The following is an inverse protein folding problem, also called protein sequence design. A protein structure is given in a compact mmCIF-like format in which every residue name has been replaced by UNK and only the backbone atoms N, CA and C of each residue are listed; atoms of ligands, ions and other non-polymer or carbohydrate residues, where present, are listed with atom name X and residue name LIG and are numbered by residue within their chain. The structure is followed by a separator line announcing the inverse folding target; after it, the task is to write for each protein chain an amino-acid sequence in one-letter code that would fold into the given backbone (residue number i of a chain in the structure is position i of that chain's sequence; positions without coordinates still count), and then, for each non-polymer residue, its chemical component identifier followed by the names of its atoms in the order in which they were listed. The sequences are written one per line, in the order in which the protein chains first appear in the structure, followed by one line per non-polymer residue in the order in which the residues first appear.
data_IF_235783149135
#
_entry.id   IF_235783149135
#
_cell.length_a   1.000
_cell.length_b   1.000
_cell.length_c   1.000
_cell.angle_alpha   90.00
_cell.angle_beta   90.00
_cell.angle_gamma   90.00
#
_symmetry.space_group_name_H-M   'P 1'
#
loop_
_entity.id
_entity.type
_entity.pdbx_description
1 polymer ?
#
# COMPACT_ATOMS: atom_id res chain seq x y z
N UNK A 1 9.21 -4.43 -6.05
CA UNK A 1 8.24 -3.74 -5.82
C UNK A 1 6.79 -3.22 -6.80
N UNK A 2 5.88 -4.09 -6.98
CA UNK A 2 5.06 -4.18 -7.96
C UNK A 2 3.60 -3.25 -7.40
N UNK A 3 3.00 -2.37 -8.16
CA UNK A 3 2.07 -1.23 -7.66
C UNK A 3 0.94 -2.10 -8.69
N UNK A 4 -0.26 -2.16 -8.01
CA UNK A 4 -1.43 -2.17 -8.03
C UNK A 4 -2.39 -1.46 -7.95
N UNK A 5 -3.05 -1.13 -8.89
CA UNK A 5 -4.65 -0.58 -8.98
C UNK A 5 -5.54 -1.40 -8.85
N UNK A 6 -6.62 -1.83 -7.82
CA UNK A 6 -7.51 -2.91 -8.22
C UNK A 6 -9.01 -1.63 -8.62
N UNK A 7 -9.21 -2.15 -9.88
CA UNK A 7 -10.14 -1.65 -10.49
C UNK A 7 -11.38 -2.33 -9.71
N UNK A 8 -12.72 -1.44 -8.25
CA UNK A 8 -13.87 -2.34 -8.86
C UNK A 8 -14.84 -1.31 -8.55
N UNK A 9 -16.19 -1.39 -8.49
CA UNK A 9 -17.30 -0.56 -7.91
C UNK A 9 -17.91 -1.41 -6.92
N UNK A 10 -17.37 -0.80 -5.57
CA UNK A 10 -17.51 -1.44 -4.43
C UNK A 10 -16.85 -0.05 -3.60
N UNK A 11 -17.18 -0.47 -2.08
CA UNK A 11 -18.83 -0.74 -1.16
C UNK A 11 -18.48 -0.02 -0.44
N UNK A 12 -18.56 1.05 0.63
CA UNK A 12 -18.85 1.62 2.29
C UNK A 12 -18.69 0.44 3.62
N UNK A 13 -17.88 -0.36 2.94
CA UNK A 13 -17.60 -1.49 4.39
C UNK A 13 -17.30 -2.77 4.22
N UNK A 14 -17.31 -3.02 3.13
CA UNK A 14 -17.10 -4.84 2.53
C UNK A 14 -15.90 -4.35 1.17
N UNK A 15 -14.74 -5.12 1.51
CA UNK A 15 -14.01 -5.37 0.34
C UNK A 15 -14.10 -6.75 -0.67
N UNK A 16 -14.58 -6.54 -1.55
CA UNK A 16 -14.29 -7.50 -2.75
C UNK A 16 -13.20 -7.03 -4.08
N UNK A 17 -12.04 -8.08 -4.32
CA UNK A 17 -11.16 -8.22 -5.39
C UNK A 17 -11.89 -8.44 -6.65
N UNK A 18 -12.23 -7.53 -7.22
CA UNK A 18 -12.38 -8.39 -8.75
C UNK A 18 -11.52 -7.14 -9.81
N UNK A 19 -10.61 -7.91 -10.23
CA UNK A 19 -9.52 -7.12 -11.16
C UNK A 19 -8.66 -6.32 -10.69
N UNK A 20 -7.00 -6.82 -10.77
CA UNK A 20 -5.89 -6.20 -10.23
C UNK A 20 -5.47 -5.60 -11.17
N UNK A 21 -5.05 -4.54 -11.41
CA UNK A 21 -4.91 -3.57 -12.71
C UNK A 21 -2.98 -3.10 -12.09
N UNK A 22 -1.75 -3.63 -12.53
CA UNK A 22 -0.39 -3.32 -12.14
C UNK A 22 -1.00 -1.82 -12.95
N UNK A 23 -0.33 -1.20 -11.90
CA UNK A 23 0.39 -0.15 -12.72
C UNK A 23 1.89 -0.42 -13.64
N UNK A 24 1.77 -1.49 -14.55
CA UNK A 24 2.45 -1.78 -15.37
C UNK A 24 2.66 -0.59 -16.39
N UNK A 25 3.98 -0.18 -16.39
CA UNK A 25 5.11 0.50 -17.74
C UNK A 25 4.95 2.19 -17.65
N UNK A 26 4.58 2.84 -16.36
CA UNK A 26 4.76 3.82 -16.58
C UNK A 26 5.64 4.43 -14.92
N UNK A 27 6.22 3.98 -14.75
CA UNK A 27 7.15 4.99 -13.45
C UNK A 27 8.06 6.29 -14.43
N UNK A 28 7.65 7.16 -14.85
CA UNK A 28 7.72 8.26 -15.37
C UNK A 28 8.89 8.70 -14.87
N UNK A 29 9.45 9.04 -13.60
CA UNK A 29 10.39 10.03 -13.22
C UNK A 29 11.46 9.04 -12.01
N UNK A 30 12.34 8.91 -11.89
CA UNK A 30 13.01 8.14 -10.61
C UNK A 30 13.84 9.61 -10.14
N UNK A 31 13.66 10.27 -9.46
CA UNK A 31 14.93 11.16 -8.53
C UNK A 31 16.09 10.10 -7.77
N UNK A 32 17.07 10.20 -8.01
CA UNK A 32 17.99 9.45 -6.63
C UNK A 32 18.52 10.86 -5.89
N UNK A 33 18.57 11.01 -4.74
CA UNK A 33 19.24 11.79 -4.18
C UNK A 33 20.26 10.76 -2.91
N UNK A 34 21.68 11.44 -3.04
CA UNK A 34 22.66 10.86 -1.96
C UNK A 34 22.99 11.97 -0.74
N UNK A 35 23.07 12.29 0.14
CA UNK A 35 23.00 12.81 1.07
C UNK A 35 24.26 12.09 1.93
N UNK A 36 24.67 12.67 3.24
CA UNK A 36 26.00 12.72 3.84
C UNK A 36 25.33 11.17 5.12
N UNK A 37 24.04 10.72 5.43
CA UNK A 37 23.68 10.17 6.28
C UNK A 37 22.47 8.98 6.02
N UNK A 38 21.87 9.56 4.72
CA UNK A 38 20.83 9.36 3.63
C UNK A 38 20.64 8.94 2.70
N UNK A 39 20.13 7.94 1.88
CA UNK A 39 19.86 7.83 0.14
C UNK A 39 18.62 7.40 -0.04
N UNK A 40 18.08 8.53 -1.15
CA UNK A 40 16.50 8.54 -1.00
C UNK A 40 16.32 8.31 -2.37
N UNK A 41 15.18 7.32 -3.04
CA UNK A 41 14.84 7.34 -4.27
C UNK A 41 13.46 8.19 -4.17
N UNK A 42 13.23 8.96 -5.17
CA UNK A 42 11.63 9.55 -5.42
C UNK A 42 11.20 8.66 -6.02
N UNK A 43 10.29 8.48 -6.85
CA UNK A 43 9.22 7.20 -7.83
C UNK A 43 8.05 8.35 -7.67
N UNK A 44 8.10 8.60 -9.12
CA UNK A 44 6.47 9.24 -9.54
C UNK A 44 5.90 8.32 -10.54
N UNK A 45 4.89 7.68 -10.06
CA UNK A 45 4.17 6.82 -11.25
C UNK A 45 3.08 7.71 -12.21
N UNK A 46 2.26 8.74 -11.55
CA UNK A 46 1.54 9.56 -12.41
C UNK A 46 1.35 11.30 -11.55
N UNK A 47 0.67 11.94 -11.66
CA UNK A 47 0.24 13.44 -11.65
C UNK A 47 -0.83 13.18 -10.28
N UNK A 48 -0.88 12.15 -9.56
CA UNK A 48 -1.54 12.02 -8.41
C UNK A 48 -1.31 10.90 -7.58
N UNK A 49 0.18 10.06 -7.74
CA UNK A 49 0.88 9.35 -6.93
C UNK A 49 1.95 8.98 -6.88
N UNK A 50 3.00 8.84 -5.77
CA UNK A 50 4.56 8.98 -5.36
C UNK A 50 4.64 8.17 -4.29
N UNK A 51 6.41 7.83 -4.18
CA UNK A 51 6.48 7.27 -3.20
C UNK A 51 8.16 8.19 -2.78
N UNK A 52 8.48 8.27 -2.00
CA UNK A 52 10.06 8.13 -1.70
C UNK A 52 10.54 7.12 -0.80
N UNK A 53 11.49 6.82 -1.03
CA UNK A 53 12.11 5.78 -0.64
C UNK A 53 13.64 6.07 0.14
N UNK A 54 13.22 5.95 1.62
CA UNK A 54 14.66 6.62 2.32
C UNK A 54 15.52 5.44 2.83
N UNK A 55 16.61 5.29 2.86
CA UNK A 55 17.61 4.49 3.35
C UNK A 55 18.54 5.23 4.46
N UNK A 56 18.67 5.19 5.86
CA UNK A 56 19.76 6.06 6.42
C UNK A 56 20.33 4.84 7.14
N UNK A 57 21.42 5.29 7.17
CA UNK A 57 23.18 4.83 7.46
C UNK A 57 23.53 3.82 9.09
N UNK A 58 22.21 4.19 10.17
CA UNK A 58 21.97 3.86 10.85
C UNK A 58 20.85 3.33 11.71
N UNK A 59 19.94 3.18 10.27
CA UNK A 59 18.93 2.33 10.40
C UNK A 59 18.49 0.70 9.86
N UNK A 60 17.90 -0.04 10.49
CA UNK A 60 18.09 -1.36 9.70
C UNK A 60 16.64 -1.42 8.74
N UNK A 61 15.71 -0.40 8.76
CA UNK A 61 14.31 -0.51 8.53
C UNK A 61 14.45 0.17 6.94
N UNK A 62 14.01 -0.03 5.96
CA UNK A 62 13.51 0.74 4.64
C UNK A 62 12.40 1.85 4.54
N UNK A 63 12.01 2.99 5.25
CA UNK A 63 11.14 4.14 5.00
C UNK A 63 10.79 3.75 3.90
N UNK A 64 9.58 3.83 3.84
CA UNK A 64 8.67 3.96 2.51
C UNK A 64 7.50 5.06 2.81
N UNK A 65 7.53 6.31 2.26
CA UNK A 65 6.65 7.26 2.24
C UNK A 65 5.89 7.15 0.75
N UNK A 66 4.40 7.28 0.97
CA UNK A 66 3.56 7.86 0.05
C UNK A 66 2.86 8.68 0.10
N UNK A 67 2.86 8.83 -0.99
CA UNK A 67 1.36 10.19 -1.44
C UNK A 67 0.40 9.89 -2.40
N UNK A 68 -0.82 9.84 -2.21
CA UNK A 68 -1.63 9.55 -2.96
C UNK A 68 -3.39 10.35 -2.78
N UNK A 69 -3.38 10.84 -3.96
CA UNK A 69 -4.31 11.99 -4.37
C UNK A 69 -3.97 12.82 -4.84
N UNK A 70 -5.05 13.59 -5.29
CA UNK A 70 -6.09 13.43 -5.76
C UNK A 70 -6.87 12.35 -6.80
N UNK A 71 -7.44 11.54 -5.85
CA UNK A 71 -7.45 10.39 -6.85
C UNK A 71 -8.70 10.69 -7.64
N UNK A 72 -8.15 10.42 -8.94
CA UNK A 72 -9.56 11.03 -10.10
C UNK A 72 -10.52 10.06 -10.34
N UNK A 73 -11.69 10.80 -10.09
CA UNK A 73 -12.73 9.92 -10.76
C UNK A 73 -14.16 10.86 -11.87
N UNK A 74 -13.48 11.20 -13.19
CA UNK A 74 -13.72 11.90 -14.10
C UNK A 74 -14.19 10.60 -14.67
N UNK A 75 -14.16 9.55 -14.84
CA UNK A 75 -14.41 8.28 -15.77
C UNK A 75 -15.41 7.93 -14.82
N UNK A 76 -15.97 8.50 -13.96
CA UNK A 76 -16.87 7.92 -13.06
C UNK A 76 -16.96 6.33 -12.28
N UNK A 77 -15.99 5.97 -12.27
CA UNK A 77 -14.77 5.19 -11.33
C UNK A 77 -14.58 4.79 -10.57
N UNK A 78 -14.58 4.28 -8.87
CA UNK A 78 -14.28 4.47 -7.77
C UNK A 78 -13.35 3.85 -7.75
N UNK A 79 -11.87 3.97 -6.88
CA UNK A 79 -10.38 3.31 -7.06
C UNK A 79 -10.33 3.27 -5.55
N UNK A 80 -9.30 1.75 -5.19
CA UNK A 80 -8.94 1.85 -4.48
C UNK A 80 -7.38 1.43 -4.74
N UNK A 81 -6.36 2.09 -3.76
CA UNK A 81 -5.71 1.99 -4.14
C UNK A 81 -4.50 1.13 -2.73
N UNK A 82 -3.90 -0.19 -3.38
CA UNK A 82 -2.93 -0.90 -2.62
C UNK A 82 -1.22 -0.53 -2.89
N UNK A 83 -0.81 -0.95 -2.00
CA UNK A 83 0.24 -0.77 -1.77
C UNK A 83 1.14 -2.52 -2.24
N UNK A 84 1.79 -2.95 -2.94
CA UNK A 84 2.26 -4.70 -2.80
C UNK A 84 3.58 -4.84 -2.71
N UNK A 85 3.86 -5.40 -1.66
CA UNK A 85 5.11 -5.68 -1.44
C UNK A 85 5.45 -7.49 -2.09
N UNK A 86 6.01 -7.42 -3.14
CA UNK A 86 6.38 -9.21 -3.76
C UNK A 86 7.94 -9.70 -2.88
N UNK A 87 7.64 -10.30 -2.43
CA UNK A 87 8.84 -11.06 -2.29
C UNK A 87 8.90 -12.40 -2.44
N UNK A 88 10.23 -13.51 -2.59
CA UNK A 88 10.84 -14.56 -2.81
C UNK A 88 10.23 -15.87 -1.31
N UNK A 89 9.70 -15.51 -0.74
CA UNK A 89 9.60 -15.92 0.71
C UNK A 89 8.20 -17.06 0.32
N UNK A 90 8.80 -18.46 0.68
CA UNK A 90 7.95 -19.23 0.61
C UNK A 90 7.19 -19.91 1.73
N UNK A 91 5.89 -19.06 1.45
CA UNK A 91 4.53 -19.42 2.38
C UNK A 91 4.34 -20.66 1.99
N UNK A 92 4.33 -21.73 3.43
CA UNK A 92 4.18 -23.17 3.01
C UNK A 92 2.16 -23.49 3.36
N UNK A 93 1.48 -22.27 3.41
CA UNK A 93 0.13 -22.66 3.79
C UNK A 93 -0.21 -20.90 3.12
N UNK A 94 -0.97 -21.22 1.38
CA UNK A 94 -2.10 -19.42 1.22
C UNK A 94 -2.47 -19.17 2.44
N UNK A 95 -2.18 -17.70 2.89
CA UNK A 95 -3.11 -17.24 2.97
C UNK A 95 -4.12 -16.69 2.54
N UNK A 96 -5.22 -16.96 3.33
CA UNK A 96 -6.58 -16.71 3.17
C UNK A 96 -6.25 -15.41 2.07
N UNK A 97 -7.27 -14.99 1.44
CA UNK A 97 -7.18 -14.02 -0.02
C UNK A 97 -8.16 -13.03 1.02
N UNK A 98 -8.37 -13.06 2.16
CA UNK A 98 -9.12 -11.85 2.77
C UNK A 98 -7.98 -10.97 3.40
N UNK A 99 -8.85 -9.18 3.79
CA UNK A 99 -8.07 -7.99 4.14
C UNK A 99 -8.69 -8.18 5.94
N UNK A 100 -7.40 -8.28 6.38
CA UNK A 100 -7.32 -7.82 7.96
C UNK A 100 -6.98 -6.69 7.89
N UNK A 101 -7.83 -5.95 9.61
CA UNK A 101 -7.02 -4.85 10.18
C UNK A 101 -5.56 -4.63 10.51
N UNK A 102 -4.59 -3.83 9.95
CA UNK A 102 -3.17 -3.73 10.14
C UNK A 102 -3.03 -2.69 11.21
N UNK A 103 -3.29 -2.33 12.44
CA UNK A 103 -2.98 -1.31 13.43
C UNK A 103 -1.38 -0.78 13.80
N UNK A 104 -0.34 -1.69 13.31
CA UNK A 104 1.03 -1.52 13.30
C UNK A 104 1.87 -2.48 12.73
N UNK A 105 1.31 -3.43 12.71
CA UNK A 105 2.15 -4.42 11.83
C UNK A 105 2.09 -5.33 10.55
N UNK A 106 2.35 -5.76 9.65
CA UNK A 106 1.91 -7.16 8.58
C UNK A 106 3.15 -8.09 8.31
N UNK A 107 3.41 -9.18 8.51
CA UNK A 107 5.25 -10.02 8.20
C UNK A 107 4.49 -11.20 7.55
N UNK A 108 5.28 -11.69 6.72
CA UNK A 108 5.18 -13.25 6.28
C UNK A 108 6.57 -13.48 6.44
N UNK A 109 6.71 -15.19 6.81
CA UNK A 109 7.89 -15.54 7.12
C UNK A 109 8.12 -17.20 6.58
N UNK A 110 9.13 -17.04 6.97
CA UNK A 110 9.79 -18.71 6.49
C UNK A 110 10.65 -19.03 7.69
N UNK A 111 11.82 -20.16 7.56
CA UNK A 111 12.21 -20.95 8.41
C UNK A 111 13.58 -19.55 8.93
N UNK A 112 13.97 -19.09 7.94
CA UNK A 112 15.52 -18.51 8.65
C UNK A 112 15.42 -16.95 7.86
N UNK A 113 14.34 -16.36 7.23
CA UNK A 113 13.86 -15.09 6.92
C UNK A 113 13.02 -14.33 7.25
N UNK A 114 12.43 -12.82 7.55
CA UNK A 114 11.17 -12.75 7.94
C UNK A 114 10.83 -11.11 7.17
N UNK A 115 9.87 -10.90 6.26
CA UNK A 115 9.93 -9.53 6.27
C UNK A 115 8.52 -9.18 6.71
N UNK A 116 8.70 -7.86 7.69
CA UNK A 116 7.57 -7.26 8.27
C UNK A 116 7.43 -5.85 7.75
N UNK A 117 6.25 -5.43 7.64
CA UNK A 117 5.72 -4.19 7.20
C UNK A 117 5.25 -3.32 8.35
N UNK A 118 5.58 -2.42 9.02
CA UNK A 118 5.04 -1.33 9.64
C UNK A 118 4.28 -0.60 9.38
N UNK A 119 3.38 0.10 9.80
CA UNK A 119 2.33 1.33 9.11
C UNK A 119 2.13 2.26 10.42
N UNK A 120 2.12 3.51 10.01
CA UNK A 120 2.14 4.81 10.64
C UNK A 120 0.72 4.75 11.18
N UNK A 121 -0.39 3.70 10.91
CA UNK A 121 -1.68 4.11 10.82
C UNK A 121 -2.23 2.39 10.58
N UNK A 122 -3.72 2.34 11.49
CA UNK A 122 -4.61 1.56 11.07
C UNK A 122 -5.12 1.28 9.33
N UNK A 123 -4.46 0.45 9.01
CA UNK A 123 -4.79 -0.12 7.08
C UNK A 123 -5.35 -1.10 7.09
N UNK A 124 -6.21 -1.65 6.15
CA UNK A 124 -6.32 -3.17 5.61
C UNK A 124 -5.50 -3.56 4.95
N UNK A 125 -5.18 -4.46 4.86
CA UNK A 125 -4.14 -5.08 5.05
C UNK A 125 -4.55 -6.79 4.18
N UNK A 126 -3.38 -7.85 3.55
CA UNK A 126 -3.47 -9.31 3.38
C UNK A 126 -2.46 -9.78 2.98
N UNK A 127 -2.36 -11.16 2.56
CA UNK A 127 -1.30 -11.80 1.64
C UNK A 127 -1.69 -12.69 0.61
N UNK A 128 -2.76 -11.83 -0.52
CA UNK A 128 -3.02 -12.40 -1.48
C UNK A 128 -2.85 -13.29 -2.89
N UNK A 129 -1.37 -12.98 -2.93
CA UNK A 129 -0.93 -14.32 -3.14
C UNK A 129 0.55 -14.38 -2.55
N UNK A 130 1.23 -15.42 -2.56
CA UNK A 130 2.03 -16.05 -1.73
C UNK A 130 3.36 -15.69 -1.66
N UNK A 131 4.29 -15.31 -1.10
CA UNK A 131 5.21 -14.56 -0.96
C UNK A 131 4.71 -13.45 -1.01
N UNK A 132 3.17 -12.46 -0.85
CA UNK A 132 3.14 -10.94 -0.91
C UNK A 132 2.57 -10.53 -0.03
N UNK A 133 2.81 -9.18 0.57
CA UNK A 133 2.15 -8.44 1.84
C UNK A 133 1.24 -7.40 0.81
N UNK A 134 0.18 -7.29 0.67
CA UNK A 134 -0.65 -6.07 -0.01
C UNK A 134 -1.64 -5.15 1.37
N UNK A 135 -1.46 -3.92 1.29
CA UNK A 135 -1.72 -3.40 1.99
C UNK A 135 -2.53 -1.76 1.10
N UNK A 136 -3.83 -1.83 1.61
CA UNK A 136 -5.10 -0.37 1.47
C UNK A 136 -4.60 0.96 1.85
N UNK A 137 -3.79 1.81 1.16
CA UNK A 137 -3.36 3.35 1.34
C UNK A 137 -4.51 4.39 1.62
N UNK A 138 -5.45 4.23 0.49
CA UNK A 138 -6.20 4.93 0.15
C UNK A 138 -7.65 4.44 -0.79
N UNK A 139 -8.94 5.05 -0.72
CA UNK A 139 -10.07 4.68 -1.36
C UNK A 139 -11.03 6.15 -1.61
N UNK A 140 -11.67 6.20 -2.80
CA UNK A 140 -12.23 6.97 -2.88
C UNK A 140 -13.27 6.10 -4.31
N UNK A 141 -14.86 6.13 -3.57
CA UNK A 141 -15.78 5.31 -3.69
C UNK A 141 -16.72 6.46 -4.46
N UNK A 142 -17.52 6.16 -5.39
CA UNK A 142 -18.48 7.18 -6.14
C UNK A 142 -20.16 7.14 -5.79
N UNK A 143 -20.15 5.28 -5.17
CA UNK A 143 -21.50 4.86 -4.97
C UNK A 143 -21.49 4.43 -3.60
N UNK A 144 -22.68 4.72 -2.85
CA UNK A 144 -22.96 4.20 -1.84
C UNK A 144 -23.38 3.12 -1.90
N UNK A 145 -22.65 1.92 -0.94
CA UNK A 145 -23.30 0.93 -0.60
C UNK A 145 -24.44 0.09 -0.03
N UNK A 146 -25.46 1.37 -0.09
CA UNK A 146 -26.71 0.80 0.35
C UNK A 146 -26.60 0.11 1.71
N UNK A 147 -25.81 0.33 2.73
CA UNK A 147 -25.47 -0.03 4.14
C UNK A 147 -26.04 1.57 4.62
N UNK A 148 -25.39 1.60 6.12
CA UNK A 148 -25.95 2.57 6.70
C UNK A 148 -25.94 4.05 6.55
N UNK A 149 -24.54 4.15 6.02
CA UNK A 149 -24.16 5.36 5.92
C UNK A 149 -24.78 6.65 4.83
N UNK A 150 -25.05 5.98 4.01
CA UNK A 150 -26.60 6.64 2.60
C UNK A 150 -25.24 7.50 2.42
N UNK A 151 -23.87 7.50 1.63
CA UNK A 151 -23.58 8.78 1.36
C UNK A 151 -22.23 8.05 1.08
N UNK A 152 -21.95 7.61 -0.36
CA UNK A 152 -20.29 7.28 -1.23
C UNK A 152 -19.43 7.82 -0.08
N UNK A 153 -17.90 6.77 -0.20
CA UNK A 153 -16.85 7.23 0.40
C UNK A 153 -16.07 8.11 -0.73
N UNK A 154 -16.26 9.49 -0.40
CA UNK A 154 -15.66 10.03 -2.01
C UNK A 154 -15.23 11.68 -0.72
N UNK A 155 -14.08 11.60 -0.18
CA UNK A 155 -13.85 12.50 0.86
C UNK A 155 -13.11 13.61 0.41
N UNK A 156 -13.40 15.00 0.35
CA UNK A 156 -13.34 15.96 -0.51
C UNK A 156 -12.76 17.02 0.60
N UNK A 157 -11.66 17.75 0.15
CA UNK A 157 -11.29 19.60 0.90
C UNK A 157 -11.23 20.22 -0.47
N UNK A 158 -11.81 21.19 -0.02
CA UNK A 158 -11.55 22.18 -0.79
C UNK A 158 -12.00 22.15 -2.62
N UNK A 159 -13.39 21.49 -2.58
CA UNK A 159 -13.91 20.84 -3.43
C UNK A 159 -12.88 19.70 -4.35
N UNK A 160 -12.03 19.61 -4.15
CA UNK A 160 -11.08 18.30 -4.48
C UNK A 160 -11.17 17.02 -4.04
N UNK A 161 -10.27 16.14 -4.58
CA UNK A 161 -10.38 15.12 -3.91
C UNK A 161 -9.23 14.77 -2.95
N UNK A 162 -9.40 14.12 -1.39
CA UNK A 162 -8.51 14.21 -0.48
C UNK A 162 -7.04 13.38 -1.12
N UNK A 163 -6.28 14.03 -0.57
CA UNK A 163 -4.69 13.75 -0.20
C UNK A 163 -4.37 13.66 0.43
N UNK A 164 -3.55 12.23 0.16
CA UNK A 164 -3.65 11.35 1.74
C UNK A 164 -1.80 11.05 1.47
N UNK A 165 -0.91 11.09 2.71
CA UNK A 165 0.44 10.43 3.09
C UNK A 165 0.59 9.81 4.51
N UNK A 166 0.99 8.60 4.06
CA UNK A 166 1.35 7.68 4.94
C UNK A 166 3.08 7.01 4.90
N UNK A 167 3.75 6.00 5.60
CA UNK A 167 4.79 6.13 5.59
C UNK A 167 4.36 4.40 6.55
N UNK A 168 5.23 3.71 5.46
CA UNK A 168 5.50 2.44 5.84
C UNK A 168 7.10 1.97 6.10
N UNK A 169 7.48 1.21 7.20
CA UNK A 169 8.98 1.03 7.57
C UNK A 169 8.81 -1.05 7.37
N UNK A 170 9.84 -1.01 6.14
CA UNK A 170 9.88 -2.51 5.51
C UNK A 170 11.37 -3.18 6.44
N UNK A 171 10.94 -3.99 7.23
CA UNK A 171 12.37 -5.13 7.97
C UNK A 171 12.73 -5.76 7.43
N UNK A 172 13.73 -6.66 7.06
CA UNK A 172 14.24 -7.88 6.71
C UNK A 172 14.81 -8.56 8.02
N UNK A 173 14.82 -9.46 7.93
CA UNK A 173 15.46 -10.39 9.57
C UNK A 173 14.96 -11.69 9.90
N UNK A 174 15.72 -12.28 10.44
CA UNK A 174 15.24 -13.86 11.09
C UNK A 174 14.51 -13.60 12.22
N UNK A 175 13.21 -15.11 11.60
CA UNK A 175 12.32 -14.80 13.05
C UNK A 175 13.29 -14.36 14.05
N UNK A 176 13.70 -15.30 14.18
CA UNK A 176 14.29 -15.52 15.15
C UNK A 176 15.20 -13.99 16.37
N UNK A 177 15.37 -12.98 15.68
CA UNK A 177 15.51 -12.13 15.81
C UNK A 177 14.31 -10.78 15.89
N UNK A 178 13.69 -11.55 15.20
CA UNK A 178 12.30 -10.73 15.05
C UNK A 178 11.30 -9.96 16.40
N UNK A 179 11.30 -9.16 16.94
CA UNK A 179 10.28 -8.49 18.33
C UNK A 179 9.21 -9.14 17.92
N UNK A 180 8.31 -10.24 18.42
CA UNK A 180 7.36 -11.00 18.64
C UNK A 180 6.00 -10.57 19.21
#
# INVERSE_FOLDING_TARGET
MHYQLVKHVQCNGIFYSVDIFPFHRSCYFTTCIKAENVQTAIIEFNNWTSQEISLYDEEESVEVEWTVGPIPIDDDIGKEIIIRYDTDIAIAETVSGNYYPINSRIWIKEEDRQFTVLTDRSEGGGSIKDGSIEIMVHRRLLYDDRFVVGEPLNETAYDEGLVVRGRHFLIVEPPASSAR
#
